data_IF_891135380530
#
_entry.id   IF_891135380530
#
_cell.length_a   1.000
_cell.length_b   1.000
_cell.length_c   1.000
_cell.angle_alpha   90.00
_cell.angle_beta   90.00
_cell.angle_gamma   90.00
#
_symmetry.space_group_name_H-M   'P 1'
#
loop_
_entity.id
_entity.type
_entity.pdbx_description
1 polymer ?
#
# COMPACT_ATOMS: atom_id res chain seq x y z
N UNK A 1 -7.58 -15.46 5.23
CA UNK A 1 -7.56 -14.32 5.16
C UNK A 1 -6.41 -13.15 5.84
N UNK A 2 -6.57 -11.97 5.01
CA UNK A 2 -6.01 -10.91 6.12
C UNK A 2 -6.20 -10.52 7.21
N UNK A 3 -7.12 -10.59 7.60
CA UNK A 3 -7.50 -9.90 9.20
C UNK A 3 -7.06 -11.35 9.44
N UNK A 4 -7.03 -12.54 9.49
CA UNK A 4 -7.09 -13.49 10.45
C UNK A 4 -5.33 -13.41 10.42
N UNK A 5 -4.79 -13.41 9.35
CA UNK A 5 -3.35 -13.42 9.19
C UNK A 5 -2.77 -13.01 10.42
N UNK A 6 -3.64 -11.50 10.19
CA UNK A 6 -3.06 -10.28 11.63
C UNK A 6 -3.68 -10.86 12.65
N UNK A 7 -4.60 -11.36 12.83
CA UNK A 7 -4.84 -11.99 14.32
C UNK A 7 -4.10 -13.08 14.68
N UNK A 8 -3.35 -13.98 13.37
CA UNK A 8 -2.77 -15.13 14.17
C UNK A 8 -1.26 -14.38 14.57
N UNK A 9 -0.66 -13.47 14.07
CA UNK A 9 0.47 -12.89 13.82
C UNK A 9 0.90 -12.08 15.31
N UNK A 10 -0.69 -11.50 15.61
CA UNK A 10 -0.58 -10.72 16.87
C UNK A 10 -0.88 -11.72 18.20
N UNK A 11 -1.34 -12.57 17.89
CA UNK A 11 -1.44 -14.15 19.07
C UNK A 11 -0.28 -14.53 19.32
N UNK A 12 0.72 -14.55 17.91
CA UNK A 12 2.04 -15.36 18.27
C UNK A 12 3.14 -14.34 18.45
N UNK A 13 2.45 -13.31 18.99
CA UNK A 13 3.47 -12.40 19.80
C UNK A 13 4.43 -11.54 18.82
N UNK A 14 3.84 -11.31 18.06
CA UNK A 14 4.69 -10.19 16.82
C UNK A 14 4.13 -8.74 17.53
N UNK A 15 5.22 -7.74 17.28
CA UNK A 15 5.22 -6.28 17.78
C UNK A 15 4.87 -5.30 16.84
N UNK A 16 4.22 -5.86 15.56
CA UNK A 16 3.70 -5.10 14.41
C UNK A 16 3.68 -5.54 13.46
N UNK A 17 2.59 -5.52 12.38
CA UNK A 17 2.56 -6.26 11.37
C UNK A 17 2.56 -4.89 9.74
N UNK A 18 3.03 -5.60 8.73
CA UNK A 18 2.97 -4.63 7.58
C UNK A 18 2.74 -5.50 6.64
N UNK A 19 1.35 -5.19 6.20
CA UNK A 19 0.78 -5.45 4.96
C UNK A 19 1.16 -4.96 3.67
N UNK A 20 1.89 -6.22 3.31
CA UNK A 20 2.79 -6.21 1.52
C UNK A 20 2.63 -5.87 0.47
N UNK A 21 1.01 -5.17 0.53
CA UNK A 21 0.54 -4.67 -0.72
C UNK A 21 0.37 -3.62 -0.53
N UNK A 22 0.87 -2.65 -2.02
CA UNK A 22 0.64 -1.28 -2.05
C UNK A 22 -0.75 -0.52 -1.92
N UNK A 23 -1.90 -1.43 -2.18
CA UNK A 23 -3.21 -0.93 -1.96
C UNK A 23 -3.76 -0.95 -0.38
N UNK A 24 -3.16 -1.12 0.31
CA UNK A 24 -3.12 -1.02 1.89
C UNK A 24 -4.36 -1.79 2.58
N UNK A 25 -4.66 -3.14 1.67
CA UNK A 25 -6.06 -3.88 1.67
C UNK A 25 -5.98 -4.60 3.52
N UNK A 26 -7.35 -4.10 3.92
CA UNK A 26 -7.58 -4.26 5.08
C UNK A 26 -6.93 -3.65 6.18
N UNK A 27 -5.61 -2.90 5.80
CA UNK A 27 -5.25 -1.92 6.84
C UNK A 27 -5.73 -1.81 8.11
N UNK A 28 -6.73 -0.75 7.57
CA UNK A 28 -7.96 0.01 8.41
C UNK A 28 -8.97 -1.04 9.35
N UNK A 29 -9.14 -1.71 8.75
CA UNK A 29 -10.22 -3.37 9.71
C UNK A 29 -8.99 -3.88 10.46
N UNK A 30 -7.96 -3.99 10.13
CA UNK A 30 -6.63 -4.68 10.92
C UNK A 30 -6.28 -4.10 12.34
N UNK A 31 -6.37 -2.60 12.14
CA UNK A 31 -5.96 -1.70 13.29
C UNK A 31 -7.23 -1.83 14.03
N UNK A 32 -8.08 -2.03 13.92
CA UNK A 32 -9.35 -2.29 15.08
C UNK A 32 -9.64 -3.63 15.53
N UNK A 33 -8.62 -4.46 15.24
CA UNK A 33 -9.05 -6.15 15.68
C UNK A 33 -7.88 -6.38 16.33
N UNK A 34 -6.71 -5.44 16.57
CA UNK A 34 -5.45 -6.09 17.14
C UNK A 34 -4.81 -4.43 17.34
N UNK A 35 -4.02 -5.08 19.09
CA UNK A 35 -3.43 -3.68 19.76
C UNK A 35 -2.22 -3.20 19.27
N UNK A 36 -1.54 -4.10 18.25
CA UNK A 36 -0.67 -3.79 17.70
C UNK A 36 -0.32 -2.99 16.20
N UNK A 37 0.84 -2.27 16.06
CA UNK A 37 1.26 -1.08 14.89
C UNK A 37 0.15 -2.06 13.71
N UNK A 38 -0.31 -1.44 12.92
CA UNK A 38 -0.05 -2.87 11.84
C UNK A 38 -0.51 -1.48 10.55
N UNK A 39 0.59 -1.31 9.58
CA UNK A 39 0.74 -0.81 8.52
C UNK A 39 0.78 -1.26 7.18
N UNK A 40 0.35 -0.96 5.89
CA UNK A 40 -0.20 -1.46 4.47
C UNK A 40 1.60 -0.95 3.74
N UNK A 41 1.66 -0.94 2.32
CA UNK A 41 2.53 -0.85 1.71
C UNK A 41 2.40 1.06 1.23
N UNK A 42 1.31 1.84 1.12
CA UNK A 42 0.71 2.85 0.40
C UNK A 42 1.28 3.97 1.25
N UNK A 43 0.51 4.31 2.71
CA UNK A 43 1.22 5.24 3.97
C UNK A 43 1.98 5.51 3.72
N UNK A 44 3.28 4.50 4.71
CA UNK A 44 4.48 5.20 4.43
C UNK A 44 5.28 5.01 3.24
N UNK A 45 4.94 4.71 2.09
CA UNK A 45 6.04 4.84 0.81
C UNK A 45 4.96 6.18 0.25
N UNK A 46 4.49 6.71 1.04
CA UNK A 46 3.66 7.76 0.50
C UNK A 46 4.27 8.95 0.82
N UNK A 47 4.07 8.99 2.72
CA UNK A 47 4.79 10.08 3.37
C UNK A 47 6.30 10.16 3.33
N UNK A 48 6.88 8.67 3.12
CA UNK A 48 8.25 9.08 2.93
C UNK A 48 8.74 9.57 1.52
N UNK A 49 8.03 9.66 0.77
CA UNK A 49 8.51 9.92 -0.68
C UNK A 49 8.31 11.71 -0.97
N UNK A 50 6.99 11.83 0.64
CA UNK A 50 6.85 13.58 0.04
C UNK A 50 7.74 14.40 1.59
N UNK A 51 8.55 13.36 2.33
CA UNK A 51 9.95 14.32 3.48
C UNK A 51 11.19 13.86 2.57
N UNK A 52 10.96 13.90 1.25
CA UNK A 52 11.94 13.77 0.34
C UNK A 52 12.02 15.04 -0.67
N UNK A 53 10.94 15.17 -0.87
CA UNK A 53 9.92 16.39 -2.15
C UNK A 53 8.95 16.68 -1.93
N UNK A 54 8.54 18.17 -2.74
CA UNK A 54 7.23 18.68 -2.34
C UNK A 54 6.12 17.70 -3.23
N UNK A 55 6.29 16.97 -3.97
CA UNK A 55 5.52 16.56 -5.29
C UNK A 55 6.18 14.51 -5.27
N UNK A 56 5.27 13.48 -5.44
CA UNK A 56 5.78 12.63 -5.64
C UNK A 56 4.30 11.59 -6.34
N UNK A 57 5.08 10.90 -7.03
CA UNK A 57 4.28 9.81 -8.39
C UNK A 57 4.15 8.50 -7.79
N UNK A 58 3.13 7.72 -8.56
CA UNK A 58 3.68 5.75 -8.84
C UNK A 58 3.28 5.55 -9.93
N UNK A 59 4.24 4.74 -9.72
CA UNK A 59 4.66 3.68 -10.85
C UNK A 59 3.75 2.62 -10.93
N UNK A 60 2.90 1.98 -11.23
CA UNK A 60 1.88 1.21 -10.99
C UNK A 60 1.78 -0.19 -12.70
N UNK A 61 1.03 -1.42 -11.88
CA UNK A 61 0.92 -2.16 -13.00
C UNK A 61 0.07 -2.41 -13.87
N UNK A 62 -0.89 -2.38 -13.56
CA UNK A 62 -2.04 -2.69 -14.86
C UNK A 62 -2.89 -1.21 -14.75
N UNK A 63 -4.29 -1.22 -15.56
CA UNK A 63 -4.73 -0.04 -15.35
C UNK A 63 -5.86 0.29 -14.54
N UNK A 64 -6.31 -1.03 -14.44
CA UNK A 64 -7.36 -1.40 -13.53
C UNK A 64 -7.55 -1.09 -11.87
N UNK A 65 -6.18 -0.81 -11.34
CA UNK A 65 -5.49 -0.32 -10.27
C UNK A 65 -6.02 0.88 -9.77
N UNK A 66 -6.42 2.19 -11.09
CA UNK A 66 -6.01 3.33 -10.76
C UNK A 66 -7.12 3.63 -10.05
N UNK A 67 -8.37 3.64 -10.16
CA UNK A 67 -9.37 4.20 -8.78
C UNK A 67 -9.03 4.01 -7.62
N UNK A 68 -8.78 2.55 -7.37
CA UNK A 68 -8.31 2.31 -6.26
C UNK A 68 -6.84 2.94 -5.59
N UNK A 69 -6.13 3.64 -6.09
CA UNK A 69 -4.95 4.18 -5.93
C UNK A 69 -5.06 5.37 -5.67
N UNK A 70 -6.47 6.21 -7.03
CA UNK A 70 -6.67 7.51 -6.79
C UNK A 70 -7.57 7.47 -5.06
N UNK A 71 -8.47 6.75 -4.99
CA UNK A 71 -9.29 6.46 -3.66
C UNK A 71 -7.88 6.48 -2.42
N UNK A 72 -6.58 5.74 -2.06
CA UNK A 72 -5.88 6.18 -1.41
C UNK A 72 -5.20 7.29 -1.25
N UNK A 73 -4.94 7.93 -2.59
CA UNK A 73 -4.57 9.39 -2.45
C UNK A 73 -5.29 10.65 -1.91
N UNK A 74 -6.25 10.33 -2.11
CA UNK A 74 -7.68 10.74 -1.85
C UNK A 74 -8.06 11.08 -0.02
N UNK A 75 -7.96 9.53 0.40
CA UNK A 75 -8.09 9.02 1.81
C UNK A 75 -6.88 10.01 2.62
N UNK A 76 -6.06 9.73 1.84
CA UNK A 76 -4.75 10.19 3.07
C UNK A 76 -4.58 12.18 2.74
N UNK A 77 -5.70 12.45 2.10
CA UNK A 77 -5.48 13.99 1.90
C UNK A 77 -4.18 14.55 1.01
N UNK A 78 -3.71 13.91 0.07
CA UNK A 78 -2.84 13.48 -0.96
C UNK A 78 -2.59 14.08 -2.18
N UNK A 79 -3.98 14.68 -2.78
CA UNK A 79 -4.32 14.73 -3.86
C UNK A 79 -3.37 15.94 -4.50
N UNK A 80 -3.01 17.20 -3.93
CA UNK A 80 -2.24 18.04 -4.62
C UNK A 80 -0.70 17.60 -4.49
N UNK A 81 -0.05 16.65 -4.09
CA UNK A 81 0.87 16.28 -3.71
C UNK A 81 1.36 15.53 -4.13
N UNK A 82 0.53 14.36 -5.06
CA UNK A 82 0.40 13.25 -5.76
C UNK A 82 -0.12 13.42 -7.29
N UNK A 83 0.61 13.43 -8.30
CA UNK A 83 0.28 13.69 -9.60
C UNK A 83 0.47 12.85 -11.07
N UNK A 84 1.76 12.50 -10.53
CA UNK A 84 1.90 11.36 -12.05
C UNK A 84 1.63 9.86 -11.79
N UNK A 85 0.25 9.47 -12.06
CA UNK A 85 -0.04 7.75 -11.92
C UNK A 85 0.81 7.51 -13.05
N UNK A 86 1.62 6.20 -13.15
CA UNK A 86 1.70 5.82 -14.37
C UNK A 86 1.77 4.53 -14.38
N UNK A 87 1.36 4.25 -15.59
CA UNK A 87 1.12 2.10 -15.43
C UNK A 87 2.26 1.85 -16.80
N UNK A 88 2.70 0.56 -16.11
CA UNK A 88 3.81 -0.26 -17.26
C UNK A 88 3.02 -1.27 -18.02
N UNK A 89 2.02 -1.06 -17.50
CA UNK A 89 1.06 -2.37 -17.96
C UNK A 89 1.07 -3.77 -18.24
N UNK A 90 1.67 -4.66 -17.19
CA UNK A 90 2.05 -5.48 -17.17
C UNK A 90 1.55 -6.11 -15.67
N UNK A 91 0.95 -7.11 -15.67
CA UNK A 91 0.40 -8.19 -14.25
C UNK A 91 1.35 -8.40 -13.38
N UNK A 92 0.68 -8.25 -12.15
CA UNK A 92 1.91 -8.28 -10.50
C UNK A 92 2.48 -9.79 -10.75
N UNK A 93 2.08 -10.97 -11.54
CA UNK A 93 2.57 -12.11 -11.29
C UNK A 93 3.74 -12.07 -12.35
N UNK A 94 3.58 -11.52 -13.56
CA UNK A 94 4.81 -11.04 -14.24
C UNK A 94 6.17 -9.95 -14.07
N UNK A 95 6.28 -9.60 -12.44
CA UNK A 95 7.22 -8.57 -12.06
C UNK A 95 8.36 -9.43 -11.92
N UNK A 96 8.94 -10.82 -11.52
CA UNK A 96 9.52 -11.29 -11.30
C UNK A 96 10.39 -12.32 -11.95
N UNK A 97 9.81 -12.11 -13.31
CA UNK A 97 10.39 -12.14 -14.81
C UNK A 97 11.50 -11.69 -15.42
N UNK A 98 12.59 -11.47 -14.77
CA UNK A 98 13.80 -11.36 -14.95
C UNK A 98 14.72 -11.01 -17.03
N UNK A 99 13.95 -12.45 -17.17
CA UNK A 99 15.00 -12.58 -18.67
C UNK A 99 14.40 -12.28 -19.33
N UNK A 100 12.91 -11.27 -19.37
CA UNK A 100 12.07 -10.18 -20.48
C UNK A 100 13.14 -8.81 -20.64
#
# INVERSE_FOLDING_TARGET
GILDAVRDAAASGADAVFVSCFADPAVHAAREIVDIPVVGGFEPAALTSLSLGEKAGVVTVLPNVLPMLRGLIRRYGLTERFGPIRVVDLPVLGLDDHDR
#
